data_IF_690175879107
#
_entry.id   IF_690175879107
#
_cell.length_a   1.000
_cell.length_b   1.000
_cell.length_c   1.000
_cell.angle_alpha   90.00
_cell.angle_beta   90.00
_cell.angle_gamma   90.00
#
_symmetry.space_group_name_H-M   'P 1'
#
loop_
_entity.id
_entity.type
_entity.pdbx_description
1 polymer ?
#
# COMPACT_ATOMS: atom_id res chain seq x y z
N UNK A 1 9.29 -3.07 5.16
CA UNK A 1 9.12 -1.95 4.33
C UNK A 1 8.53 -2.89 3.11
N UNK A 2 7.58 -2.85 2.62
CA UNK A 2 6.83 -4.44 1.39
C UNK A 2 7.28 -3.44 0.11
N UNK A 3 7.45 -3.32 -1.06
CA UNK A 3 7.38 -3.07 -2.20
C UNK A 3 5.93 -2.51 -2.44
N UNK A 4 6.12 -1.50 -3.15
CA UNK A 4 3.94 -1.21 -3.35
C UNK A 4 4.16 -1.79 -4.31
N UNK A 5 2.36 -2.45 -4.16
CA UNK A 5 1.79 -3.55 -4.60
C UNK A 5 0.40 -2.80 -5.15
N UNK A 6 0.49 -2.03 -6.38
CA UNK A 6 -0.91 -1.22 -7.00
C UNK A 6 -1.87 -2.31 -7.39
N UNK A 7 -2.68 -2.41 -6.53
CA UNK A 7 -4.22 -2.85 -6.71
C UNK A 7 -5.08 -2.38 -7.42
N UNK A 8 -5.50 -2.16 -8.53
CA UNK A 8 -6.34 -1.45 -9.23
C UNK A 8 -8.08 -2.33 -8.50
N UNK A 9 -8.88 -1.25 -8.44
CA UNK A 9 -10.44 -1.59 -8.22
C UNK A 9 -10.52 -0.94 -10.01
N UNK A 10 -11.67 -2.12 -10.66
CA UNK A 10 -12.15 -1.86 -11.77
C UNK A 10 -13.53 -1.67 -11.92
N UNK A 11 -14.52 -0.82 -12.72
CA UNK A 11 -15.39 -0.86 -12.78
C UNK A 11 -15.58 -0.67 -14.37
N UNK A 12 -16.32 -1.68 -14.94
CA UNK A 12 -15.88 -1.68 -16.27
C UNK A 12 -17.09 -1.16 -17.50
N UNK A 13 -16.45 0.03 -18.03
CA UNK A 13 -17.69 1.03 -18.73
C UNK A 13 -17.23 0.14 -20.20
N UNK A 14 -18.24 0.99 -21.58
CA UNK A 14 -17.76 0.27 -22.54
C UNK A 14 -17.36 1.36 -23.60
N UNK A 15 -16.25 1.38 -24.59
CA UNK A 15 -15.89 1.90 -25.01
C UNK A 15 -16.31 2.25 -26.88
N UNK A 16 -16.31 3.45 -27.19
CA UNK A 16 -16.72 3.41 -28.35
C UNK A 16 -15.49 4.00 -29.46
N UNK A 17 -15.34 3.27 -30.43
CA UNK A 17 -14.50 3.52 -31.75
C UNK A 17 -15.15 4.19 -32.41
N UNK A 18 -14.34 5.47 -32.78
CA UNK A 18 -13.90 5.80 -33.78
C UNK A 18 -13.00 7.23 -34.09
N UNK A 19 -12.32 7.30 -33.43
CA UNK A 19 -11.43 8.64 -33.77
C UNK A 19 -9.99 8.34 -33.50
N UNK A 20 -9.47 7.03 -34.04
CA UNK A 20 -8.55 6.44 -32.85
C UNK A 20 -6.85 6.42 -33.15
N UNK A 21 -6.60 8.10 -34.76
CA UNK A 21 -5.15 7.40 -34.88
C UNK A 21 -4.33 8.50 -34.50
N UNK A 22 -4.58 10.10 -34.05
CA UNK A 22 -3.69 11.07 -33.45
C UNK A 22 -3.82 10.87 -31.90
N UNK A 23 -5.26 10.93 -31.61
CA UNK A 23 -5.69 10.38 -30.01
C UNK A 23 -4.87 9.73 -29.11
N UNK A 24 -4.15 8.71 -29.71
CA UNK A 24 -3.95 6.83 -29.18
C UNK A 24 -2.76 7.12 -29.10
N UNK A 25 -2.01 7.92 -30.50
CA UNK A 25 -0.40 8.33 -30.23
C UNK A 25 0.31 9.51 -29.00
N UNK A 26 -0.46 10.39 -28.74
CA UNK A 26 -0.98 11.55 -27.77
C UNK A 26 -0.84 10.68 -26.36
N UNK A 27 -1.66 9.89 -26.24
CA UNK A 27 -2.40 9.25 -25.34
C UNK A 27 -1.07 8.13 -24.58
N UNK A 28 -0.39 7.48 -25.45
CA UNK A 28 0.99 6.68 -25.61
C UNK A 28 1.98 7.68 -24.67
N UNK A 29 2.13 8.49 -25.10
CA UNK A 29 3.11 9.60 -25.30
C UNK A 29 3.13 9.83 -23.65
N UNK A 30 1.73 10.54 -23.18
CA UNK A 30 1.32 10.81 -21.94
C UNK A 30 1.63 9.58 -20.97
N UNK A 31 1.60 8.50 -20.79
CA UNK A 31 1.50 7.32 -20.23
C UNK A 31 2.71 6.90 -20.33
N UNK A 32 3.48 7.36 -20.67
CA UNK A 32 5.13 6.98 -20.66
C UNK A 32 5.62 8.22 -20.23
N UNK A 33 5.65 9.63 -19.90
CA UNK A 33 5.49 10.36 -19.04
C UNK A 33 5.51 10.22 -17.59
N UNK A 34 3.66 9.44 -17.66
CA UNK A 34 3.46 9.58 -16.51
C UNK A 34 3.85 8.14 -15.35
N UNK A 35 4.05 7.47 -16.62
CA UNK A 35 4.97 5.84 -15.78
C UNK A 35 6.68 6.20 -15.65
N UNK A 36 7.58 7.11 -16.40
CA UNK A 36 8.38 7.33 -16.14
C UNK A 36 8.60 8.07 -14.76
N UNK A 37 7.46 9.31 -14.47
CA UNK A 37 7.30 10.03 -13.08
C UNK A 37 7.38 9.28 -11.81
N UNK A 38 6.25 7.77 -12.23
CA UNK A 38 6.26 7.19 -11.13
C UNK A 38 7.85 5.89 -10.72
N UNK A 39 8.37 5.88 -11.90
CA UNK A 39 9.91 4.86 -11.45
C UNK A 39 10.87 5.65 -11.15
N UNK A 40 10.88 7.03 -10.70
CA UNK A 40 11.61 8.15 -10.12
C UNK A 40 11.49 7.92 -8.65
N UNK A 41 9.98 7.37 -8.13
CA UNK A 41 9.90 7.71 -7.07
C UNK A 41 9.52 5.91 -6.70
N UNK A 42 10.03 4.83 -7.37
CA UNK A 42 10.59 3.34 -7.17
C UNK A 42 11.80 2.91 -6.65
N UNK A 43 11.24 1.83 -5.89
CA UNK A 43 12.81 1.59 -4.30
C UNK A 43 13.65 0.85 -5.37
N UNK A 44 14.49 1.63 -5.81
CA UNK A 44 15.72 0.33 -6.47
C UNK A 44 16.80 0.37 -6.09
N UNK A 45 16.49 -0.73 -4.84
CA UNK A 45 17.07 -1.56 -3.51
C UNK A 45 17.98 -2.75 -4.45
N UNK A 46 17.89 -3.08 -5.44
CA UNK A 46 18.53 -4.16 -5.97
C UNK A 46 19.49 -3.85 -7.54
N UNK A 47 20.43 -4.73 -7.91
CA UNK A 47 20.90 -4.46 -9.06
C UNK A 47 20.72 -4.77 -10.26
N UNK A 48 19.52 -5.75 -10.19
CA UNK A 48 18.30 -6.04 -11.19
C UNK A 48 17.20 -5.02 -11.35
N UNK A 49 16.99 -3.93 -10.17
CA UNK A 49 16.07 -2.92 -10.73
C UNK A 49 15.59 -2.28 -11.62
N UNK A 50 16.44 -2.20 -12.54
CA UNK A 50 16.22 -1.60 -14.08
C UNK A 50 15.64 -2.65 -15.47
N UNK A 51 16.18 -3.70 -15.03
CA UNK A 51 15.41 -5.31 -15.83
C UNK A 51 14.17 -5.59 -15.49
N UNK A 52 13.71 -5.24 -13.95
CA UNK A 52 12.30 -5.75 -13.51
C UNK A 52 11.21 -4.64 -13.72
N UNK A 53 11.58 -3.23 -14.05
CA UNK A 53 11.06 -2.12 -14.17
C UNK A 53 11.00 -2.13 -15.41
N UNK A 54 12.18 -3.09 -16.47
CA UNK A 54 11.75 -2.95 -18.19
C UNK A 54 10.84 -4.24 -18.35
N UNK A 55 10.70 -5.55 -17.93
CA UNK A 55 9.71 -5.73 -17.72
C UNK A 55 8.22 -5.89 -17.26
N UNK A 56 8.28 -4.82 -16.20
CA UNK A 56 6.61 -4.37 -16.11
C UNK A 56 6.32 -3.22 -16.81
N UNK A 57 7.05 -2.68 -17.39
CA UNK A 57 6.68 -1.57 -18.17
C UNK A 57 5.17 -1.28 -19.12
N UNK A 58 5.46 -2.72 -19.77
CA UNK A 58 3.92 -2.81 -20.43
C UNK A 58 3.10 -3.03 -20.06
N UNK A 59 3.35 -3.86 -18.69
CA UNK A 59 2.25 -3.70 -17.73
C UNK A 59 1.53 -2.85 -17.28
N UNK A 60 2.29 -1.97 -16.77
CA UNK A 60 1.56 -1.00 -15.88
C UNK A 60 1.52 0.23 -17.42
N UNK A 61 2.17 0.60 -18.17
CA UNK A 61 1.61 1.45 -19.86
C UNK A 61 0.07 0.42 -20.03
N UNK A 62 -0.37 -0.41 -20.11
CA UNK A 62 -1.43 -0.90 -20.47
C UNK A 62 -2.71 -0.44 -19.37
N UNK A 63 -2.33 -0.20 -18.07
CA UNK A 63 -3.38 0.25 -16.73
C UNK A 63 -3.46 1.69 -17.10
N UNK A 64 -2.19 2.40 -17.10
CA UNK A 64 -2.35 3.95 -17.05
C UNK A 64 -2.94 4.52 -18.47
N UNK A 65 -2.77 4.06 -19.44
CA UNK A 65 -3.32 3.88 -21.08
C UNK A 65 -5.16 3.87 -20.81
N UNK A 66 -5.41 3.09 -20.20
CA UNK A 66 -6.88 3.14 -19.62
C UNK A 66 -7.67 4.75 -19.19
N UNK A 67 -6.84 5.10 -18.13
CA UNK A 67 -7.22 6.20 -17.36
C UNK A 67 -6.98 7.53 -18.96
N UNK A 68 -5.91 7.58 -19.17
CA UNK A 68 -5.19 8.61 -20.15
C UNK A 68 -6.87 8.55 -21.31
N UNK A 69 -6.67 7.76 -21.83
CA UNK A 69 -7.93 7.13 -23.28
C UNK A 69 -9.31 7.50 -22.56
N UNK A 70 -9.56 7.72 -21.74
CA UNK A 70 -10.86 7.96 -20.74
C UNK A 70 -10.69 9.33 -20.37
N UNK A 71 -9.83 10.20 -20.37
CA UNK A 71 -9.47 11.45 -20.05
C UNK A 71 -9.59 11.80 -18.56
N UNK A 72 -9.36 10.68 -17.67
CA UNK A 72 -9.83 10.60 -15.89
C UNK A 72 -8.44 10.95 -15.58
N UNK A 73 -8.72 11.28 -13.72
CA UNK A 73 -7.43 10.74 -13.08
C UNK A 73 -6.78 9.39 -13.28
N UNK A 74 -5.37 9.74 -12.73
CA UNK A 74 -4.74 8.19 -12.62
C UNK A 74 -5.05 7.73 -10.94
N UNK A 75 -5.43 6.50 -10.67
CA UNK A 75 -5.89 6.61 -9.97
C UNK A 75 -5.15 5.24 -9.70
N UNK A 76 -4.25 5.61 -8.20
CA UNK A 76 -3.20 4.79 -7.07
C UNK A 76 -3.90 4.03 -6.09
N UNK A 77 -3.61 2.97 -6.22
CA UNK A 77 -3.41 2.54 -4.57
C UNK A 77 -1.99 1.63 -3.69
N UNK A 78 -2.01 2.19 -2.48
CA UNK A 78 -1.35 1.70 -1.86
C UNK A 78 -1.20 1.08 -0.15
N UNK A 79 -1.21 -0.17 -0.49
CA UNK A 79 -1.24 -0.80 1.17
C UNK A 79 0.34 -0.53 1.71
N UNK A 80 -0.35 0.74 2.75
CA UNK A 80 0.76 1.20 3.52
C UNK A 80 0.16 1.87 4.68
N UNK A 81 1.29 1.97 5.92
CA UNK A 81 1.34 3.35 6.47
C UNK A 81 0.48 2.12 7.99
N UNK A 82 0.96 1.06 8.46
CA UNK A 82 -0.20 0.40 9.04
C UNK A 82 -0.15 1.29 10.54
N UNK A 83 0.60 0.72 11.37
CA UNK A 83 1.08 1.12 12.73
C UNK A 83 2.54 1.44 12.85
N UNK A 84 2.76 2.43 14.07
CA UNK A 84 4.60 2.29 14.50
C UNK A 84 4.86 1.09 15.06
N UNK A 85 6.32 0.58 14.85
CA UNK A 85 6.75 -0.71 15.08
C UNK A 85 6.56 -1.27 16.81
N UNK A 86 6.14 -2.20 17.63
CA UNK A 86 6.32 -2.47 19.03
C UNK A 86 7.42 -2.24 19.27
N UNK A 87 8.22 -2.05 18.92
CA UNK A 87 9.62 -2.02 19.66
C UNK A 87 9.97 -0.31 19.80
N UNK A 88 9.38 0.44 20.61
CA UNK A 88 9.74 1.82 21.47
C UNK A 88 11.15 1.64 21.72
N UNK A 89 12.12 0.67 22.05
CA UNK A 89 13.33 1.13 22.57
C UNK A 89 14.30 2.00 21.40
N UNK A 90 13.72 1.68 20.41
CA UNK A 90 15.06 2.37 19.43
C UNK A 90 14.70 2.47 17.77
N UNK A 91 13.47 1.77 17.58
CA UNK A 91 12.84 1.96 16.18
C UNK A 91 11.81 3.05 16.07
N UNK A 92 11.23 3.41 17.32
CA UNK A 92 10.03 4.59 16.85
C UNK A 92 10.15 5.16 18.24
N UNK A 93 9.36 6.98 17.92
CA UNK A 93 9.56 7.70 19.10
C UNK A 93 8.02 7.35 20.02
N UNK A 94 7.22 7.10 19.36
CA UNK A 94 5.75 6.54 19.99
C UNK A 94 5.05 5.76 18.96
N UNK A 95 3.58 5.48 18.95
CA UNK A 95 2.77 4.91 18.49
C UNK A 95 2.09 5.95 17.37
N UNK A 96 2.36 7.39 17.04
CA UNK A 96 1.64 7.96 16.60
C UNK A 96 2.74 8.14 14.98
N UNK A 97 1.93 8.99 13.79
CA UNK A 97 3.07 9.22 12.73
C UNK A 97 4.14 10.51 12.91
N UNK A 98 5.04 10.47 13.35
CA UNK A 98 5.93 11.51 13.08
C UNK A 98 6.41 11.93 11.40
N UNK A 99 7.94 12.60 12.02
CA UNK A 99 7.76 13.42 10.83
C UNK A 99 9.08 12.16 9.36
N UNK A 100 8.99 11.49 9.79
CA UNK A 100 9.43 10.10 8.87
C UNK A 100 8.03 9.83 7.65
N UNK A 101 6.54 10.05 8.93
CA UNK A 101 5.51 9.60 8.06
C UNK A 101 4.91 10.68 6.83
N UNK A 102 5.41 12.38 7.62
CA UNK A 102 5.28 13.58 6.80
C UNK A 102 6.20 13.33 5.89
N UNK A 103 7.46 13.16 5.56
CA UNK A 103 7.93 13.12 4.21
C UNK A 103 7.52 12.07 3.59
N UNK A 104 7.08 11.22 3.78
CA UNK A 104 6.19 10.13 3.31
C UNK A 104 5.47 10.15 2.51
N UNK A 105 4.77 11.26 2.63
CA UNK A 105 3.09 11.39 2.73
C UNK A 105 3.67 12.64 1.29
N UNK A 106 4.59 13.49 1.76
CA UNK A 106 4.90 15.18 1.06
C UNK A 106 5.37 13.92 -0.14
N UNK A 107 6.18 13.34 -0.52
CA UNK A 107 7.02 12.72 -1.37
C UNK A 107 5.76 11.95 -2.46
N UNK A 108 4.98 11.22 -1.62
CA UNK A 108 3.84 10.64 -2.67
C UNK A 108 2.69 11.72 -3.14
N UNK A 109 2.80 12.71 -2.38
CA UNK A 109 1.52 13.87 -2.69
C UNK A 109 2.53 14.02 -4.21
N UNK A 110 3.84 14.89 -3.70
CA UNK A 110 4.72 15.56 -4.74
C UNK A 110 4.56 15.09 -6.34
N UNK A 111 4.71 13.37 -6.12
CA UNK A 111 4.86 12.42 -6.96
C UNK A 111 3.23 12.81 -8.05
N UNK A 112 2.40 12.64 -7.29
CA UNK A 112 1.01 12.97 -8.23
C UNK A 112 0.62 14.06 -8.44
N UNK A 113 1.34 15.16 -7.72
CA UNK A 113 1.41 16.53 -8.08
C UNK A 113 2.06 16.86 -9.85
N UNK A 114 3.48 16.38 -9.64
CA UNK A 114 4.10 16.26 -10.67
C UNK A 114 3.11 15.41 -12.19
N UNK A 115 2.46 14.43 -11.98
CA UNK A 115 1.64 13.92 -12.57
C UNK A 115 0.98 15.04 -13.43
N UNK A 116 0.42 15.77 -12.67
CA UNK A 116 -0.41 16.46 -13.05
C UNK A 116 -0.21 18.02 -13.83
N UNK A 117 1.15 18.03 -13.19
CA UNK A 117 1.78 18.99 -14.48
C UNK A 117 1.65 18.91 -15.98
N UNK A 118 1.64 17.73 -16.34
CA UNK A 118 1.73 17.04 -17.35
C UNK A 118 0.52 16.44 -17.78
N UNK A 119 -0.41 16.21 -17.15
CA UNK A 119 -1.97 15.38 -17.60
C UNK A 119 -3.17 16.14 -16.56
N UNK A 120 -3.69 16.83 -17.43
CA UNK A 120 -4.54 17.95 -16.85
C UNK A 120 -5.74 17.13 -15.63
N UNK A 121 -5.94 15.69 -16.16
CA UNK A 121 -6.96 15.14 -14.85
C UNK A 121 -5.95 15.10 -13.73
N UNK A 122 -4.70 14.97 -13.79
CA UNK A 122 -3.60 14.88 -12.53
C UNK A 122 -3.71 12.82 -12.05
N UNK A 123 -3.64 12.71 -11.01
CA UNK A 123 -3.19 11.42 -10.37
C UNK A 123 -3.94 11.82 -8.91
N UNK A 124 -4.30 10.51 -8.60
CA UNK A 124 -4.59 10.13 -7.00
C UNK A 124 -4.04 9.01 -6.58
N UNK A 125 -3.42 9.17 -5.00
CA UNK A 125 -2.72 7.74 -4.60
C UNK A 125 -3.88 7.86 -2.81
N UNK A 126 -4.37 6.56 -3.16
CA UNK A 126 -5.39 5.91 -2.10
C UNK A 126 -4.44 5.22 -1.22
N UNK A 127 -3.91 5.71 0.03
CA UNK A 127 -3.21 5.00 1.05
C UNK A 127 -4.57 4.25 1.83
N UNK A 128 -4.21 2.48 1.66
CA UNK A 128 -5.11 2.03 2.02
C UNK A 128 -4.04 0.87 3.43
N UNK A 129 -4.84 1.46 4.77
CA UNK A 129 -4.42 1.43 5.96
C UNK A 129 -4.20 -0.29 5.94
N UNK A 130 -3.59 -1.49 6.16
CA UNK A 130 -3.58 -3.00 5.95
C UNK A 130 -3.31 -3.34 7.30
N UNK A 131 -2.96 -2.34 8.62
CA UNK A 131 -2.37 -3.06 9.66
C UNK A 131 -3.92 -3.76 10.20
N UNK A 132 -4.67 -3.45 10.88
CA UNK A 132 -6.15 -3.98 10.91
C UNK A 132 -6.03 -5.53 10.62
N UNK A 133 -4.91 -5.60 9.35
CA UNK A 133 -5.52 -7.33 8.58
C UNK A 133 -4.62 -8.09 9.88
N UNK A 134 -3.39 -7.51 10.31
CA UNK A 134 -2.20 -8.40 10.82
C UNK A 134 -1.82 -7.66 12.00
N UNK A 135 -2.55 -6.55 12.88
CA UNK A 135 -2.09 -6.03 14.07
C UNK A 135 -1.50 -6.92 15.22
N UNK A 136 -2.73 -7.88 15.24
CA UNK A 136 -2.39 -8.98 16.12
C UNK A 136 -1.01 -9.54 16.60
N UNK A 137 -1.11 -10.27 14.92
CA UNK A 137 0.09 -10.59 15.11
C UNK A 137 1.38 -10.06 15.50
N UNK A 138 1.55 -9.15 15.62
CA UNK A 138 3.16 -8.56 15.84
C UNK A 138 2.02 -7.64 17.58
N UNK A 139 1.50 -8.08 17.72
CA UNK A 139 0.75 -7.30 19.67
C UNK A 139 0.81 -6.06 19.62
N UNK A 140 -0.33 -5.42 18.44
CA UNK A 140 -0.08 -3.87 17.96
C UNK A 140 -1.91 -3.75 18.32
N UNK A 141 -2.15 -3.24 19.94
CA UNK A 141 -3.78 -3.28 19.98
C UNK A 141 -4.57 -2.14 18.76
N UNK A 142 -6.03 -2.94 18.76
CA UNK A 142 -6.64 -2.07 17.71
C UNK A 142 -6.71 -0.77 17.71
N UNK A 143 -7.08 -0.18 19.01
CA UNK A 143 -7.01 1.10 19.44
C UNK A 143 -5.76 2.03 18.75
N UNK A 144 -4.59 1.05 18.67
CA UNK A 144 -3.04 1.44 18.30
C UNK A 144 -2.93 2.04 16.55
N UNK A 145 -3.51 0.96 16.12
CA UNK A 145 -3.85 1.37 14.72
C UNK A 145 -4.89 2.10 14.52
N UNK A 146 -6.01 2.55 15.16
CA UNK A 146 -7.18 3.87 14.77
C UNK A 146 -6.10 5.22 15.01
N UNK A 147 -5.57 5.23 16.54
CA UNK A 147 -4.69 6.46 16.76
C UNK A 147 -4.07 7.15 15.80
N UNK A 148 -3.04 5.70 15.14
CA UNK A 148 -2.32 5.91 14.08
C UNK A 148 -2.63 6.75 13.10
N UNK A 149 -3.75 6.18 12.48
CA UNK A 149 -4.44 6.63 11.04
C UNK A 149 -5.13 7.36 11.34
N UNK A 150 -6.38 7.77 12.83
CA UNK A 150 -6.41 9.25 12.59
C UNK A 150 -5.40 10.58 12.73
N UNK A 151 -4.59 10.20 13.48
CA UNK A 151 -3.23 11.30 13.42
C UNK A 151 -2.47 11.39 11.47
N UNK A 152 -2.62 9.89 10.86
CA UNK A 152 -1.60 10.44 9.90
C UNK A 152 -2.70 11.02 9.12
N UNK A 153 -4.20 10.81 9.28
CA UNK A 153 -5.17 11.23 8.15
C UNK A 153 -5.33 13.09 8.42
N UNK A 154 -5.52 13.24 9.53
CA UNK A 154 -4.69 14.63 10.04
C UNK A 154 -3.92 15.41 10.20
N UNK A 155 -3.02 14.67 9.86
CA UNK A 155 -1.56 15.34 9.44
C UNK A 155 -1.41 15.24 7.60
N UNK A 156 -2.31 14.82 7.11
CA UNK A 156 -2.13 15.00 5.73
C UNK A 156 -2.84 16.35 5.30
N UNK A 157 -4.16 16.40 6.16
CA UNK A 157 -5.27 17.69 6.33
C UNK A 157 -4.28 19.00 6.27
N UNK A 158 -3.61 18.67 7.59
CA UNK A 158 -2.83 20.09 8.07
C UNK A 158 -1.84 20.19 7.04
N UNK A 159 -1.09 19.52 6.20
CA UNK A 159 0.13 19.82 5.52
C UNK A 159 -0.35 20.02 4.00
N UNK A 160 -1.86 20.45 4.05
CA UNK A 160 -2.37 19.90 2.88
C UNK A 160 -2.00 19.08 1.50
N UNK A 161 -2.11 17.76 1.78
CA UNK A 161 -1.91 16.98 0.98
C UNK A 161 -2.91 16.72 0.18
N UNK A 162 -3.59 17.01 -0.84
CA UNK A 162 -4.66 17.03 -1.53
C UNK A 162 -4.95 16.12 -2.61
N UNK A 163 -3.81 15.27 -2.77
CA UNK A 163 -3.45 14.11 -3.80
C UNK A 163 -3.73 12.64 -3.35
N UNK A 164 -4.00 13.07 -1.87
CA UNK A 164 -3.82 11.84 -0.97
C UNK A 164 -5.09 11.12 -0.48
N UNK A 165 -5.54 10.09 -1.13
CA UNK A 165 -6.73 9.99 -0.46
C UNK A 165 -6.75 8.72 0.36
N UNK A 166 -7.33 8.20 1.51
CA UNK A 166 -6.95 6.70 2.37
C UNK A 166 -8.06 6.28 2.61
N UNK A 167 -8.16 4.76 2.56
CA UNK A 167 -9.03 3.54 2.56
C UNK A 167 -8.71 2.76 3.79
N UNK A 168 -9.95 2.13 4.75
CA UNK A 168 -9.44 1.58 5.63
C UNK A 168 -9.82 -0.04 5.50
N UNK A 169 -9.87 -0.79 6.62
CA UNK A 169 -10.37 -2.38 6.39
C UNK A 169 -11.45 -2.37 6.00
N UNK A 170 -12.88 -1.46 7.04
CA UNK A 170 -13.91 -1.22 6.97
C UNK A 170 -14.87 -0.63 5.46
N UNK A 171 -13.83 0.18 4.87
CA UNK A 171 -14.09 0.51 3.50
C UNK A 171 -14.15 -0.83 1.91
N UNK A 172 -13.14 -1.52 2.52
CA UNK A 172 -12.93 -3.14 1.46
C UNK A 172 -14.18 -4.01 2.19
N UNK A 173 -14.84 -3.96 3.36
CA UNK A 173 -16.11 -5.43 3.55
C UNK A 173 -17.26 -4.58 3.46
N UNK A 174 -18.59 -5.51 2.97
CA UNK A 174 -19.73 -5.21 2.86
C UNK A 174 -19.94 -5.68 4.53
N UNK A 175 -20.42 -4.43 4.97
CA UNK A 175 -20.78 -4.90 6.72
C UNK A 175 -21.31 -3.30 7.17
N UNK A 176 -22.65 -3.55 7.96
CA UNK A 176 -23.72 -2.57 7.97
C UNK A 176 -23.03 -1.83 9.55
N UNK A 177 -22.57 -0.62 9.23
CA UNK A 177 -22.00 0.05 10.33
C UNK A 177 -22.34 1.40 9.51
N UNK A 178 -22.43 2.55 10.74
CA UNK A 178 -22.20 3.52 11.05
C UNK A 178 -21.31 4.49 9.71
N UNK A 179 -21.82 5.94 9.43
CA UNK A 179 -21.15 6.57 8.05
C UNK A 179 -19.42 7.01 8.90
N UNK A 180 -20.14 7.65 10.12
CA UNK A 180 -19.13 8.04 10.96
C UNK A 180 -18.94 7.09 12.34
N UNK A 181 -17.72 6.33 11.65
CA UNK A 181 -17.00 5.52 13.13
C UNK A 181 -16.49 6.14 14.03
N UNK A 182 -16.71 6.48 14.79
CA UNK A 182 -16.17 6.04 16.11
C UNK A 182 -14.98 5.14 16.80
N UNK A 183 -13.76 5.76 17.46
CA UNK A 183 -12.94 4.70 18.19
C UNK A 183 -13.51 3.53 18.55
N UNK A 184 -14.86 3.51 19.28
CA UNK A 184 -15.16 2.81 20.12
C UNK A 184 -15.78 1.73 19.27
N UNK A 185 -16.56 2.32 18.16
CA UNK A 185 -17.15 1.28 17.33
C UNK A 185 -16.43 0.52 16.29
N UNK A 186 -15.42 0.88 16.32
CA UNK A 186 -14.29 0.89 14.97
C UNK A 186 -13.56 -0.42 15.47
N UNK A 187 -12.88 -0.21 17.14
CA UNK A 187 -12.01 -1.57 17.59
C UNK A 187 -13.16 -1.76 17.97
N UNK A 188 -14.53 -2.54 18.34
CA UNK A 188 -15.41 -3.04 19.02
C UNK A 188 -15.68 -4.22 17.43
N UNK A 189 -15.23 -3.68 16.38
CA UNK A 189 -15.61 -4.69 15.02
C UNK A 189 -14.46 -4.54 14.18
N UNK A 190 -13.08 -4.50 14.87
CA UNK A 190 -12.28 -4.76 14.28
C UNK A 190 -11.62 -6.26 14.08
N UNK A 191 -12.37 -7.21 14.49
CA UNK A 191 -12.28 -8.51 14.48
C UNK A 191 -13.62 -9.07 12.89
N UNK A 192 -14.27 -8.15 13.55
CA UNK A 192 -14.95 -8.55 12.79
C UNK A 192 -15.08 -8.34 10.73
N UNK A 193 -14.08 -7.39 10.99
CA UNK A 193 -13.24 -6.65 9.72
C UNK A 193 -12.27 -7.84 8.70
N UNK A 194 -11.80 -8.03 10.03
CA UNK A 194 -10.85 -9.04 9.44
C UNK A 194 -11.25 -10.29 9.08
N UNK A 195 -12.41 -10.91 9.66
CA UNK A 195 -12.79 -12.16 9.34
C UNK A 195 -13.33 -11.95 8.54
N UNK A 196 -14.17 -11.28 8.09
CA UNK A 196 -15.17 -10.56 6.62
C UNK A 196 -14.03 -10.78 5.34
N UNK A 197 -12.81 -10.07 5.60
CA UNK A 197 -11.65 -9.71 4.46
C UNK A 197 -11.18 -11.18 4.33
N UNK A 198 -10.88 -12.13 5.38
CA UNK A 198 -10.52 -13.53 5.62
C UNK A 198 -11.37 -14.55 4.54
N UNK A 199 -12.55 -14.38 4.93
CA UNK A 199 -13.72 -15.77 4.51
C UNK A 199 -13.60 -15.01 2.89
N UNK A 200 -13.78 -14.05 2.16
CA UNK A 200 -13.55 -13.51 1.69
C UNK A 200 -12.58 -13.41 0.23
N UNK A 201 -11.81 -13.08 0.81
CA UNK A 201 -9.92 -13.00 0.13
C UNK A 201 -9.00 -14.44 0.58
N UNK A 202 -9.20 -14.80 1.75
CA UNK A 202 -8.48 -15.71 2.31
C UNK A 202 -8.00 -17.11 0.97
N UNK A 203 -7.41 -17.95 1.03
CA UNK A 203 -6.65 -19.10 0.72
C UNK A 203 -6.28 -19.95 2.03
N UNK A 204 -7.65 -20.84 2.28
CA UNK A 204 -7.71 -21.39 3.32
C UNK A 204 -6.67 -22.90 2.55
N UNK A 205 -6.36 -23.00 1.60
CA UNK A 205 -5.49 -23.92 0.85
C UNK A 205 -4.33 -23.79 0.27
N UNK A 206 -3.63 -22.88 0.77
CA UNK A 206 -2.80 -21.78 0.67
C UNK A 206 -1.05 -22.59 1.34
N UNK A 207 -0.41 -23.93 0.32
CA UNK A 207 0.77 -24.24 0.73
C UNK A 207 2.05 -22.65 0.82
N UNK A 208 1.54 -22.74 2.25
CA UNK A 208 2.49 -21.32 2.06
C UNK A 208 4.44 -21.91 2.20
N UNK A 209 4.33 -22.91 2.51
CA UNK A 209 5.88 -23.82 2.49
C UNK A 209 6.29 -23.94 1.20
N UNK A 210 5.51 -24.76 0.21
CA UNK A 210 5.66 -24.65 -1.08
C UNK A 210 5.70 -23.63 -2.05
N UNK A 211 4.79 -22.22 -1.56
CA UNK A 211 5.32 -20.96 -1.94
C UNK A 211 6.22 -20.58 -2.11
N UNK A 212 6.77 -20.34 -0.97
CA UNK A 212 7.88 -20.07 -0.52
C UNK A 212 9.16 -21.11 -1.70
N UNK A 213 9.03 -22.08 -1.18
CA UNK A 213 10.20 -22.88 -2.04
C UNK A 213 10.02 -22.68 -3.73
N UNK A 214 9.02 -22.66 -4.70
CA UNK A 214 8.87 -22.21 -5.89
C UNK A 214 9.20 -20.63 -6.35
N UNK A 215 8.39 -20.18 -5.36
CA UNK A 215 8.56 -18.66 -6.40
C UNK A 215 9.24 -18.00 -5.51
N UNK A 216 10.49 -17.56 -5.92
CA UNK A 216 11.47 -16.25 -5.53
C UNK A 216 11.01 -15.08 -4.95
N UNK A 217 9.89 -14.61 -5.74
CA UNK A 217 9.46 -13.18 -5.38
C UNK A 217 8.96 -13.75 -3.71
N UNK A 218 8.03 -14.35 -3.65
CA UNK A 218 7.26 -14.89 -2.42
C UNK A 218 8.59 -15.38 -1.57
N UNK A 219 9.75 -15.56 -1.81
CA UNK A 219 10.67 -16.04 -0.71
C UNK A 219 11.36 -14.86 -0.13
N UNK A 220 11.23 -13.74 -1.37
CA UNK A 220 12.21 -12.74 -1.13
C UNK A 220 11.23 -11.56 -0.10
N UNK A 221 10.08 -11.81 -0.62
CA UNK A 221 8.98 -10.86 0.58
C UNK A 221 9.09 -11.58 1.73
N UNK A 222 9.19 -13.09 2.35
CA UNK A 222 9.15 -13.80 3.41
C UNK A 222 10.11 -13.49 4.39
N UNK A 223 11.99 -13.69 3.32
CA UNK A 223 13.28 -12.94 3.96
C UNK A 223 12.51 -11.18 4.36
N UNK A 224 12.24 -10.85 3.54
CA UNK A 224 12.22 -9.29 4.15
C UNK A 224 11.00 -9.22 5.32
N UNK A 225 10.02 -9.96 5.73
CA UNK A 225 9.46 -9.95 6.87
C UNK A 225 10.13 -10.39 7.78
N UNK A 226 11.09 -11.59 7.96
CA UNK A 226 11.93 -12.17 9.03
C UNK A 226 12.88 -11.39 9.50
N UNK A 227 13.27 -10.30 8.69
CA UNK A 227 14.23 -9.44 9.15
C UNK A 227 13.79 -8.40 9.91
N UNK A 228 12.45 -7.98 9.52
CA UNK A 228 11.26 -7.09 9.84
C UNK A 228 11.26 -7.07 11.27
N UNK A 229 10.38 -8.24 11.47
CA UNK A 229 9.82 -9.29 12.52
C UNK A 229 10.88 -9.04 13.87
N UNK A 230 12.21 -9.70 13.58
CA UNK A 230 13.05 -10.49 14.28
C UNK A 230 13.41 -9.13 15.32
N UNK A 231 13.70 -8.05 14.38
CA UNK A 231 14.01 -6.42 15.18
C UNK A 231 12.91 -5.68 15.80
N UNK A 232 11.30 -5.74 14.89
CA UNK A 232 10.19 -5.62 15.68
C UNK A 232 9.66 -6.14 16.92
N UNK A 233 9.94 -7.18 17.00
CA UNK A 233 9.88 -8.21 18.40
C UNK A 233 10.46 -8.50 19.25
N UNK A 234 11.88 -7.84 19.08
CA UNK A 234 12.71 -8.40 20.31
C UNK A 234 12.66 -7.90 21.62
N UNK A 235 11.89 -7.03 21.62
CA UNK A 235 11.62 -6.48 23.32
C UNK A 235 10.01 -7.12 23.99
N UNK A 236 9.40 -7.02 22.37
CA UNK A 236 7.83 -8.22 23.18
C UNK A 236 8.00 -9.54 23.27
N UNK A 237 8.88 -10.29 22.74
CA UNK A 237 8.90 -11.49 22.87
C UNK A 237 10.51 -11.98 23.06
N UNK A 238 11.03 -11.88 24.26
CA UNK A 238 12.84 -11.88 24.58
C UNK A 238 13.11 -13.47 23.97
N UNK A 239 14.08 -13.47 23.10
CA UNK A 239 14.59 -14.63 23.03
C UNK A 239 15.72 -15.49 24.33
N UNK A 240 14.57 -16.42 24.57
CA UNK A 240 14.62 -17.53 25.50
C UNK A 240 16.16 -18.25 24.91
N UNK A 241 17.10 -18.03 26.36
CA UNK A 241 18.45 -18.55 26.38
C UNK A 241 18.40 -20.24 24.89
N UNK A 242 17.55 -21.13 25.06
CA UNK A 242 17.49 -22.27 24.00
C UNK A 242 16.81 -21.77 22.71
N UNK A 243 16.40 -20.91 22.11
CA UNK A 243 16.07 -21.05 20.79
C UNK A 243 17.31 -20.50 20.04
N UNK A 244 18.21 -21.24 19.47
CA UNK A 244 18.80 -21.33 18.35
C UNK A 244 17.89 -21.03 17.18
N UNK A 245 18.28 -19.90 16.67
CA UNK A 245 17.67 -19.82 15.24
C UNK A 245 18.19 -20.39 14.40
N UNK A 246 18.61 -22.18 14.14
CA UNK A 246 18.44 -22.84 12.92
C UNK A 246 17.63 -23.40 12.81
N UNK A 247 16.15 -22.94 11.78
CA UNK A 247 16.20 -23.91 10.30
C UNK A 247 16.85 -23.43 9.38
N UNK A 248 17.41 -24.48 8.59
CA UNK A 248 17.91 -24.06 7.57
C UNK A 248 17.10 -24.01 6.76
#
# INVERSE_FOLDING_TARGET
MQPLSFVTCTKVLPINTEKCSNGALEATEVSIQILAIIYEYALNKFDDSLDRLAAGTPKFLSVIDRFVIAGESVEMCLPAFPFKSANKVYKVLGILPDKAEELALERLNTMCARIGDIYRPGANLTIISDGLVYNDLLSIPDRDVWAYGQALRAMAVEKGFTNISFSRLRDLVDFPLPEKLQEVTYVANATNFRRHLLNKFGKDDLDIDNEIATKADTLMTYRGYRRFLHSDLQYVFPAGTGRHLQRQ
#
